data_IF_211522088257
#
_entry.id   IF_211522088257
#
_cell.length_a   1.000
_cell.length_b   1.000
_cell.length_c   1.000
_cell.angle_alpha   90.00
_cell.angle_beta   90.00
_cell.angle_gamma   90.00
#
_symmetry.space_group_name_H-M   'P 1'
#
loop_
_entity.id
_entity.type
_entity.pdbx_description
1 polymer ?
#
# COMPACT_ATOMS: atom_id res chain seq x y z
N UNK A 1 3.96 25.62 -37.16
CA UNK A 1 3.66 25.12 -35.88
C UNK A 1 2.46 25.61 -34.94
N UNK A 2 3.49 26.77 -34.11
CA UNK A 2 2.26 27.21 -33.24
C UNK A 2 0.61 27.63 -33.53
N UNK A 3 0.46 28.13 -34.98
CA UNK A 3 -0.76 28.15 -35.44
C UNK A 3 -1.54 27.19 -36.17
N UNK A 4 -0.61 25.88 -36.16
CA UNK A 4 -1.63 24.77 -36.29
C UNK A 4 -1.58 23.84 -34.74
N UNK A 5 -1.36 23.81 -33.77
CA UNK A 5 -1.69 23.79 -32.46
C UNK A 5 -2.67 24.32 -31.84
N UNK A 6 -2.62 25.82 -31.92
CA UNK A 6 -3.87 26.68 -32.02
C UNK A 6 -5.13 26.22 -32.75
N UNK A 7 -5.15 25.42 -33.94
CA UNK A 7 -6.49 24.98 -34.38
C UNK A 7 -6.62 23.78 -33.71
N UNK A 8 -5.65 23.07 -33.18
CA UNK A 8 -6.25 21.83 -32.81
C UNK A 8 -6.69 21.71 -31.18
N UNK A 9 -6.15 23.25 -30.38
CA UNK A 9 -7.01 23.45 -29.73
C UNK A 9 -8.09 24.02 -29.09
N UNK A 10 -8.69 24.71 -30.40
CA UNK A 10 -9.67 25.47 -30.64
C UNK A 10 -11.00 24.70 -31.32
N UNK A 11 -10.40 23.57 -31.66
CA UNK A 11 -11.42 22.46 -32.50
C UNK A 11 -12.82 21.92 -31.27
N UNK A 12 -13.31 22.25 -31.23
CA UNK A 12 -14.69 21.30 -30.18
C UNK A 12 -14.96 20.11 -31.00
N UNK A 13 -14.21 19.79 -31.94
CA UNK A 13 -14.79 18.60 -32.66
C UNK A 13 -14.03 17.49 -31.37
N UNK A 14 -13.05 17.70 -31.21
CA UNK A 14 -12.19 16.73 -30.40
C UNK A 14 -12.08 16.98 -28.93
N UNK A 15 -12.01 15.82 -28.19
CA UNK A 15 -11.59 15.43 -26.76
C UNK A 15 -11.42 16.55 -25.62
N UNK A 16 -11.37 17.01 -24.92
CA UNK A 16 -10.76 18.01 -24.20
C UNK A 16 -9.47 17.54 -23.53
N UNK A 17 -9.27 16.26 -23.32
CA UNK A 17 -7.70 15.68 -23.43
C UNK A 17 -6.79 15.85 -24.48
N UNK A 18 -7.26 15.93 -25.63
CA UNK A 18 -6.33 15.78 -26.57
C UNK A 18 -6.39 17.66 -27.15
N UNK A 19 -7.52 18.53 -27.02
CA UNK A 19 -7.24 19.63 -26.58
C UNK A 19 -6.34 20.13 -25.48
N UNK A 20 -6.44 19.50 -24.71
CA UNK A 20 -5.33 20.21 -23.18
C UNK A 20 -4.15 19.44 -23.86
N UNK A 21 -3.66 18.25 -24.59
CA UNK A 21 -2.04 17.87 -25.14
C UNK A 21 -1.59 18.53 -26.02
N UNK A 22 -2.64 19.63 -27.04
CA UNK A 22 -2.00 20.32 -27.94
C UNK A 22 -1.61 22.06 -27.22
N UNK A 23 -2.27 22.15 -26.43
CA UNK A 23 -2.19 23.53 -25.57
C UNK A 23 -0.96 23.33 -24.99
N UNK A 24 -0.55 22.00 -24.48
CA UNK A 24 0.93 22.00 -23.92
C UNK A 24 2.01 22.25 -24.74
N UNK A 25 2.01 21.50 -25.87
CA UNK A 25 2.74 22.02 -27.18
C UNK A 25 2.92 23.38 -27.66
N UNK A 26 1.91 23.59 -27.52
CA UNK A 26 1.44 25.32 -27.98
C UNK A 26 2.59 26.24 -27.06
N UNK A 27 2.47 25.91 -25.56
CA UNK A 27 2.58 26.70 -24.53
C UNK A 27 4.46 26.72 -24.90
N UNK A 28 4.86 25.06 -25.14
CA UNK A 28 6.36 25.13 -25.54
C UNK A 28 6.93 25.85 -27.11
N UNK A 29 5.81 25.90 -27.89
CA UNK A 29 6.31 26.99 -29.00
C UNK A 29 6.30 28.18 -28.60
N UNK A 30 6.21 28.86 -27.22
CA UNK A 30 6.53 29.99 -26.77
C UNK A 30 6.12 31.27 -27.82
N UNK A 31 4.56 31.15 -28.29
CA UNK A 31 4.02 31.98 -29.25
C UNK A 31 4.22 33.41 -28.54
N UNK A 32 3.71 34.71 -29.10
CA UNK A 32 3.77 36.22 -28.75
C UNK A 32 2.60 36.43 -28.12
N UNK A 33 1.66 35.69 -28.10
CA UNK A 33 0.25 35.49 -27.51
C UNK A 33 -0.77 35.21 -26.56
N UNK A 34 0.55 34.27 -25.99
CA UNK A 34 0.50 32.92 -25.75
C UNK A 34 -0.26 33.37 -24.32
N UNK A 35 -0.17 34.65 -23.25
CA UNK A 35 -1.14 34.82 -22.17
C UNK A 35 -2.21 35.23 -22.83
N UNK A 36 -2.66 36.13 -23.71
CA UNK A 36 -4.01 36.13 -23.67
C UNK A 36 -4.74 34.82 -24.41
N UNK A 37 -4.23 33.73 -25.45
CA UNK A 37 -4.66 32.86 -25.43
C UNK A 37 -4.93 31.69 -23.90
N UNK A 38 -4.02 31.40 -23.16
CA UNK A 38 -3.97 31.37 -22.12
C UNK A 38 -5.27 32.02 -21.21
N UNK A 39 -5.71 32.90 -20.98
CA UNK A 39 -6.54 33.64 -20.81
C UNK A 39 -8.53 33.23 -21.35
N UNK A 40 -7.98 33.07 -22.63
CA UNK A 40 -9.60 32.82 -23.46
C UNK A 40 -9.61 31.21 -22.94
N UNK A 41 -8.79 30.28 -23.18
CA UNK A 41 -9.14 29.24 -23.25
C UNK A 41 -8.96 28.29 -21.56
N UNK A 42 -8.73 29.64 -20.59
CA UNK A 42 -9.30 29.10 -19.26
C UNK A 42 -10.24 29.52 -18.52
N UNK A 43 -11.30 30.14 -19.51
CA UNK A 43 -12.54 30.33 -19.80
C UNK A 43 -13.58 29.46 -20.58
N UNK A 44 -12.95 28.42 -21.11
CA UNK A 44 -13.34 27.30 -22.27
C UNK A 44 -14.91 26.53 -21.36
N UNK A 45 -15.77 26.06 -22.47
CA UNK A 45 -17.03 26.03 -21.93
C UNK A 45 -16.38 23.74 -21.27
N UNK A 46 -15.24 23.31 -21.96
CA UNK A 46 -14.72 22.16 -21.54
C UNK A 46 -13.53 22.35 -20.27
N UNK A 47 -14.06 21.68 -19.43
CA UNK A 47 -13.59 22.25 -17.64
C UNK A 47 -11.95 21.07 -18.49
N UNK A 48 -11.89 20.40 -19.04
CA UNK A 48 -10.20 19.58 -19.34
C UNK A 48 -9.30 20.91 -19.94
N UNK A 49 -9.90 21.25 -20.53
CA UNK A 49 -8.98 22.44 -21.25
C UNK A 49 -8.71 23.42 -20.70
N UNK A 50 -9.67 24.02 -19.77
CA UNK A 50 -9.32 25.26 -18.90
C UNK A 50 -8.76 25.00 -18.33
N UNK A 51 -8.94 23.71 -17.50
CA UNK A 51 -7.87 23.85 -16.59
C UNK A 51 -6.29 23.16 -16.68
N UNK A 52 -6.01 22.42 -17.63
CA UNK A 52 -5.03 22.93 -18.45
C UNK A 52 -4.77 24.54 -18.92
N UNK A 53 -5.16 24.97 -19.38
CA UNK A 53 -4.84 26.58 -19.67
C UNK A 53 -4.70 27.20 -18.34
N UNK A 54 -5.16 26.86 -17.28
CA UNK A 54 -5.32 27.25 -15.59
C UNK A 54 -3.96 26.88 -15.41
N UNK A 55 -3.46 25.56 -15.25
CA UNK A 55 -2.04 25.14 -14.79
C UNK A 55 -1.01 25.70 -15.03
N UNK A 56 -1.12 26.73 -16.53
CA UNK A 56 -0.28 27.16 -17.15
C UNK A 56 0.15 28.21 -16.43
N UNK A 57 -1.29 29.31 -16.43
CA UNK A 57 -1.88 30.41 -15.88
C UNK A 57 -1.08 31.00 -14.43
N UNK A 58 -1.04 29.34 -13.66
CA UNK A 58 -0.53 30.22 -12.43
C UNK A 58 0.79 29.75 -11.90
N UNK A 59 2.15 29.22 -12.88
CA UNK A 59 2.80 29.62 -13.36
C UNK A 59 3.36 30.74 -13.57
N UNK A 60 2.99 31.18 -14.50
CA UNK A 60 2.73 32.79 -15.39
C UNK A 60 2.42 34.33 -14.50
N UNK A 61 1.06 33.74 -14.12
CA UNK A 61 0.54 35.04 -13.58
C UNK A 61 -0.15 34.36 -12.25
N UNK A 62 -0.64 33.37 -11.46
CA UNK A 62 -1.22 33.18 -10.30
C UNK A 62 -2.79 34.06 -10.17
N UNK A 63 -2.28 35.25 -9.78
CA UNK A 63 -3.55 35.83 -9.26
C UNK A 63 -4.53 36.30 -9.90
N UNK A 64 -4.41 36.13 -11.72
CA UNK A 64 -5.41 36.15 -12.91
C UNK A 64 -6.05 34.78 -13.25
N UNK A 65 -5.73 33.80 -12.27
CA UNK A 65 -5.94 32.32 -12.37
C UNK A 65 -6.96 31.81 -11.07
N UNK A 66 -7.23 32.78 -9.88
CA UNK A 66 -8.03 32.49 -9.21
C UNK A 66 -9.60 32.37 -9.10
N UNK A 67 -10.00 33.06 -9.84
CA UNK A 67 -11.43 33.30 -10.16
C UNK A 67 -12.29 31.97 -10.65
N UNK A 68 -11.20 31.90 -12.14
CA UNK A 68 -11.23 30.95 -13.29
C UNK A 68 -11.41 29.14 -11.99
N UNK A 69 -10.15 29.15 -11.31
CA UNK A 69 -9.88 27.99 -10.45
C UNK A 69 -10.94 27.86 -9.45
N UNK A 70 -11.53 29.01 -9.08
CA UNK A 70 -12.99 28.90 -8.36
C UNK A 70 -14.40 28.19 -8.72
N UNK A 71 -14.50 28.48 -10.33
CA UNK A 71 -15.31 28.00 -10.62
C UNK A 71 -15.26 26.73 -11.39
N UNK A 72 -13.70 25.78 -11.20
CA UNK A 72 -13.91 24.36 -11.33
C UNK A 72 -13.62 24.05 -10.15
N UNK A 73 -13.53 24.40 -9.13
CA UNK A 73 -14.04 23.50 -7.76
C UNK A 73 -15.47 23.19 -7.70
N UNK A 74 -16.45 23.85 -8.34
CA UNK A 74 -17.74 23.66 -8.20
C UNK A 74 -17.69 22.80 -8.92
N UNK A 75 -16.84 22.59 -10.43
CA UNK A 75 -17.47 21.20 -11.18
C UNK A 75 -17.69 19.66 -10.60
N UNK A 76 -18.68 18.98 -11.27
CA UNK A 76 -18.77 17.60 -10.68
C UNK A 76 -17.40 16.62 -11.11
N UNK A 77 -16.71 17.08 -12.13
CA UNK A 77 -15.69 16.05 -12.71
C UNK A 77 -14.50 16.01 -11.53
N UNK A 78 -14.58 14.74 -10.82
CA UNK A 78 -13.51 14.82 -10.21
C UNK A 78 -12.22 15.15 -10.21
N UNK A 79 -11.45 14.37 -11.67
CA UNK A 79 -10.49 14.95 -12.19
C UNK A 79 -9.68 16.34 -12.22
N UNK A 80 -11.08 17.33 -12.55
CA UNK A 80 -10.67 18.94 -12.78
C UNK A 80 -10.85 19.65 -11.69
N UNK A 81 -11.73 18.77 -10.19
CA UNK A 81 -11.72 19.57 -9.10
C UNK A 81 -10.54 19.36 -8.25
N UNK A 82 -9.78 18.10 -8.69
CA UNK A 82 -8.54 17.71 -7.94
C UNK A 82 -7.56 18.33 -8.71
N UNK A 83 -7.22 18.86 -9.75
CA UNK A 83 -6.50 19.25 -10.52
C UNK A 83 -6.34 21.13 -10.05
N UNK A 84 -7.69 21.58 -9.49
CA UNK A 84 -7.83 22.64 -9.22
C UNK A 84 -7.19 23.38 -7.76
N UNK A 85 -7.49 22.00 -7.20
CA UNK A 85 -6.93 22.20 -6.03
C UNK A 85 -5.39 22.50 -5.99
N UNK A 86 -4.79 21.15 -6.69
CA UNK A 86 -3.40 21.19 -6.46
C UNK A 86 -2.89 22.59 -7.64
N UNK A 87 -3.76 23.37 -8.29
CA UNK A 87 -3.13 24.39 -9.02
C UNK A 87 -3.30 25.46 -8.23
N UNK A 88 -4.49 25.80 -7.32
CA UNK A 88 -5.11 26.80 -6.22
C UNK A 88 -3.63 26.52 -5.28
N UNK A 89 -2.72 25.99 -5.18
CA UNK A 89 -1.76 25.33 -4.06
C UNK A 89 -0.61 26.43 -4.51
N UNK A 90 -0.41 26.76 -5.96
CA UNK A 90 0.52 27.94 -6.10
C UNK A 90 -0.07 29.40 -6.54
N UNK A 91 -1.23 29.60 -5.99
CA UNK A 91 -1.80 30.89 -5.57
C UNK A 91 -1.46 31.58 -4.52
N UNK A 92 -0.71 32.57 -4.17
CA UNK A 92 -0.29 33.46 -3.07
C UNK A 92 -1.53 34.51 -2.66
N UNK A 93 -2.57 34.09 -2.27
CA UNK A 93 -3.38 34.83 -2.02
C UNK A 93 -4.62 34.88 -0.37
N UNK A 94 -4.95 35.46 -0.11
CA UNK A 94 -5.55 35.04 1.31
C UNK A 94 -6.82 34.07 1.16
N UNK A 95 -7.30 35.34 -0.02
CA UNK A 95 -8.92 34.59 -0.95
C UNK A 95 -8.83 33.45 -1.53
N UNK A 96 -7.29 32.96 -1.86
CA UNK A 96 -7.16 31.18 -2.29
C UNK A 96 -7.11 30.63 -0.87
N UNK A 97 -6.25 31.34 0.51
CA UNK A 97 -6.21 30.43 1.76
C UNK A 97 -7.72 30.19 2.54
N UNK A 98 -8.67 30.85 2.11
CA UNK A 98 -9.81 31.37 2.20
C UNK A 98 -10.64 30.02 1.54
N UNK A 99 -10.15 29.63 0.69
CA UNK A 99 -11.26 28.57 0.03
C UNK A 99 -10.51 27.37 0.53
N UNK A 100 -9.59 27.42 0.55
CA UNK A 100 -8.90 25.94 1.27
C UNK A 100 -9.19 25.38 2.89
N UNK A 101 -9.43 26.67 3.39
CA UNK A 101 -9.84 26.79 5.03
C UNK A 101 -11.78 26.29 4.67
N UNK A 102 -12.10 26.37 3.45
CA UNK A 102 -13.62 26.61 3.68
C UNK A 102 -13.61 24.69 3.01
N UNK A 103 -12.74 24.34 2.46
CA UNK A 103 -12.35 23.04 1.69
C UNK A 103 -12.16 21.78 2.97
N UNK A 104 -11.18 22.46 3.90
CA UNK A 104 -11.05 21.49 5.38
C UNK A 104 -12.03 21.50 6.12
N UNK A 105 -12.72 22.46 6.00
CA UNK A 105 -14.34 22.55 7.09
C UNK A 105 -14.82 21.44 6.20
N UNK A 106 -15.19 21.24 5.13
CA UNK A 106 -15.75 20.81 4.61
C UNK A 106 -15.40 19.11 4.75
N UNK A 107 -14.38 18.86 4.50
CA UNK A 107 -13.80 17.61 4.48
C UNK A 107 -14.10 16.84 6.07
N UNK A 108 -14.16 18.13 7.34
CA UNK A 108 -14.02 17.27 8.43
C UNK A 108 -15.42 16.73 8.58
N UNK A 109 -16.77 17.99 7.74
CA UNK A 109 -18.00 17.41 7.72
C UNK A 109 -18.49 16.61 7.48
N UNK A 110 -17.27 15.93 6.38
CA UNK A 110 -17.37 14.75 5.10
C UNK A 110 -17.14 13.67 5.89
N UNK A 111 -16.40 13.59 7.48
CA UNK A 111 -15.21 12.45 7.81
C UNK A 111 -14.04 12.05 6.75
N UNK A 112 -13.90 12.74 6.24
CA UNK A 112 -12.19 12.60 5.26
C UNK A 112 -12.65 12.27 3.83
N UNK A 113 -14.23 11.87 3.53
CA UNK A 113 -14.89 11.27 2.44
C UNK A 113 -15.30 11.88 1.34
N UNK A 114 -14.22 12.63 0.63
CA UNK A 114 -14.15 13.56 -0.12
C UNK A 114 -13.24 13.26 -1.49
N UNK A 115 -13.54 13.05 -2.81
CA UNK A 115 -12.79 12.36 -3.84
C UNK A 115 -12.07 13.08 -4.26
N UNK A 116 -11.61 14.73 -3.72
CA UNK A 116 -10.64 15.09 -3.73
C UNK A 116 -10.01 15.85 -2.46
N UNK A 117 -10.18 14.65 -1.56
CA UNK A 117 -9.61 15.32 -0.04
C UNK A 117 -8.23 15.01 -0.61
N UNK A 118 -7.12 14.52 -0.72
CA UNK A 118 -6.05 14.04 -0.84
C UNK A 118 -5.14 15.79 -1.23
N UNK A 119 -5.89 16.00 -2.33
CA UNK A 119 -5.50 17.41 -2.93
C UNK A 119 -5.24 18.36 -2.43
N UNK A 120 -6.64 18.51 -1.68
CA UNK A 120 -6.99 19.96 -0.82
C UNK A 120 -5.98 19.89 0.46
N UNK A 121 -5.88 18.20 0.84
CA UNK A 121 -5.00 18.49 2.52
C UNK A 121 -3.46 18.84 1.50
N UNK A 122 -2.67 18.05 0.41
CA UNK A 122 -1.52 18.66 0.08
C UNK A 122 -1.48 20.10 -0.45
N UNK A 123 -2.76 20.75 -0.73
CA UNK A 123 -2.51 22.18 -1.08
C UNK A 123 -2.54 22.62 0.47
N UNK A 124 -3.33 22.61 1.16
CA UNK A 124 -3.27 23.13 2.55
C UNK A 124 -1.90 22.92 3.17
N UNK A 125 -1.27 21.55 2.90
CA UNK A 125 0.36 21.49 3.03
C UNK A 125 1.13 22.19 3.10
N UNK A 126 1.23 22.32 1.92
CA UNK A 126 2.32 23.36 0.87
C UNK A 126 1.90 25.06 1.53
N UNK A 127 0.65 25.21 2.44
CA UNK A 127 1.06 26.75 2.36
C UNK A 127 1.26 27.04 3.82
N UNK A 128 1.13 28.45 4.34
CA UNK A 128 2.10 29.31 5.37
C UNK A 128 1.14 29.75 6.10
N UNK A 129 -0.05 30.58 5.72
CA UNK A 129 -1.02 31.17 6.08
C UNK A 129 -1.82 31.09 7.55
N UNK A 130 -1.68 31.59 8.44
CA UNK A 130 -2.38 30.93 9.70
C UNK A 130 -3.18 30.37 9.69
N UNK A 131 -4.15 31.01 9.23
CA UNK A 131 -5.57 30.68 9.41
C UNK A 131 -5.69 28.79 8.25
N UNK A 132 -4.99 28.87 7.43
CA UNK A 132 -4.50 27.59 6.77
C UNK A 132 -4.45 26.14 7.66
N UNK A 133 -3.02 26.71 8.35
CA UNK A 133 -2.44 25.81 9.42
C UNK A 133 -3.47 25.37 10.44
N UNK A 134 -4.40 26.47 11.16
CA UNK A 134 -5.21 26.20 11.95
C UNK A 134 -6.40 25.06 11.50
N UNK A 135 -6.67 25.49 10.62
CA UNK A 135 -7.35 24.91 9.97
C UNK A 135 -7.21 23.41 9.59
N UNK A 136 -6.05 23.05 8.98
CA UNK A 136 -5.80 22.09 9.23
C UNK A 136 -4.82 21.20 10.10
N UNK A 137 -5.13 21.65 11.75
CA UNK A 137 -4.95 21.67 12.72
C UNK A 137 -6.31 20.76 13.28
N UNK A 138 -6.85 21.81 13.18
CA UNK A 138 -8.64 21.01 13.65
C UNK A 138 -9.55 19.80 12.86
N UNK A 139 -8.16 20.02 11.09
CA UNK A 139 -8.69 18.68 10.95
C UNK A 139 -7.99 17.14 11.22
N UNK A 140 -6.67 17.79 11.44
CA UNK A 140 -6.22 16.52 12.05
C UNK A 140 -6.27 15.96 13.77
N UNK A 141 -7.08 17.13 14.06
CA UNK A 141 -7.79 17.09 15.74
C UNK A 141 -8.97 16.44 15.72
N UNK A 142 -9.51 16.54 14.60
CA UNK A 142 -11.16 15.66 14.35
C UNK A 142 -11.20 14.17 14.40
N UNK A 143 -10.01 13.83 13.85
CA UNK A 143 -9.80 12.59 13.17
C UNK A 143 -9.46 11.59 14.87
N UNK A 144 -10.49 10.60 14.94
CA UNK A 144 -10.52 10.02 16.14
C UNK A 144 -9.27 8.79 16.44
N UNK A 145 -8.38 8.79 17.61
CA UNK A 145 -6.94 8.49 18.17
C UNK A 145 -7.13 7.18 18.28
N UNK A 146 -8.17 6.24 18.31
CA UNK A 146 -9.03 4.92 18.56
C UNK A 146 -8.79 4.19 17.05
N UNK A 147 -9.08 5.17 15.74
CA UNK A 147 -9.97 4.86 14.63
C UNK A 147 -8.20 4.70 13.78
N UNK A 148 -7.82 3.96 13.59
CA UNK A 148 -6.26 3.54 13.00
C UNK A 148 -6.91 3.91 11.16
N UNK A 149 -7.86 3.81 10.74
CA UNK A 149 -8.90 4.00 9.47
C UNK A 149 -9.16 5.83 9.55
N UNK A 150 -8.94 6.14 10.38
CA UNK A 150 -9.68 7.77 10.49
C UNK A 150 -8.63 9.20 8.70
N UNK A 151 -7.37 8.47 9.21
CA UNK A 151 -6.99 9.20 8.44
C UNK A 151 -6.40 8.85 6.83
N UNK A 152 -6.47 7.76 6.74
CA UNK A 152 -7.13 7.06 5.28
C UNK A 152 -8.25 6.90 4.86
N UNK A 153 -9.00 7.25 4.92
CA UNK A 153 -10.90 7.61 4.60
C UNK A 153 -10.52 8.77 3.34
N UNK A 154 -9.70 9.48 3.64
CA UNK A 154 -9.22 10.27 2.50
C UNK A 154 -8.83 9.62 0.97
N UNK A 155 -8.41 8.24 0.97
CA UNK A 155 -8.29 7.25 0.11
C UNK A 155 -9.24 6.54 -0.70
N UNK A 156 -10.80 6.74 0.28
CA UNK A 156 -11.63 6.01 -0.35
C UNK A 156 -12.10 6.27 -2.01
N UNK A 157 -12.10 7.37 -2.06
CA UNK A 157 -12.74 8.37 -3.19
C UNK A 157 -11.87 9.03 -3.99
N UNK A 158 -12.35 8.93 -5.74
CA UNK A 158 -11.52 9.76 -6.17
C UNK A 158 -10.44 9.34 -7.15
N UNK A 159 -9.79 8.15 -7.20
CA UNK A 159 -9.23 7.43 -7.55
C UNK A 159 -9.06 7.37 -8.87
N UNK A 160 -7.55 6.72 -9.25
CA UNK A 160 -7.41 6.31 -11.12
C UNK A 160 -7.30 4.69 -11.09
N UNK A 161 -7.97 4.40 -11.65
CA UNK A 161 -8.09 2.56 -11.61
C UNK A 161 -7.06 2.17 -12.71
N UNK A 162 -6.61 2.71 -13.53
CA UNK A 162 -5.25 2.23 -14.78
C UNK A 162 -3.99 2.52 -13.83
N UNK A 163 -3.84 3.47 -13.04
CA UNK A 163 -2.60 3.69 -11.95
C UNK A 163 -2.48 2.97 -11.20
N UNK A 164 -3.82 2.44 -10.37
CA UNK A 164 -3.85 1.61 -9.36
C UNK A 164 -3.97 -0.17 -10.16
N UNK A 165 -4.01 -0.31 -11.15
CA UNK A 165 -3.42 -1.66 -12.03
C UNK A 165 -2.22 -1.47 -11.84
N UNK A 166 -1.58 -0.50 -12.28
CA UNK A 166 -0.20 -0.47 -12.48
C UNK A 166 0.87 -0.64 -11.00
N UNK A 167 0.00 0.16 -9.60
CA UNK A 167 0.62 -0.30 -8.68
C UNK A 167 0.70 -1.73 -8.07
N UNK A 168 -0.52 -2.72 -8.23
CA UNK A 168 -0.81 -3.54 -8.37
C UNK A 168 0.64 -4.33 -9.02
N UNK A 169 0.95 -4.49 -10.38
CA UNK A 169 1.60 -5.27 -10.92
C UNK A 169 3.15 -4.41 -10.55
N UNK A 170 3.56 -3.41 -9.99
CA UNK A 170 4.86 -2.67 -10.33
C UNK A 170 5.58 -2.08 -8.84
N UNK A 171 4.78 -2.01 -8.11
CA UNK A 171 4.77 -1.43 -6.70
C UNK A 171 5.98 -2.11 -5.95
N UNK A 172 6.50 -1.10 -5.27
CA UNK A 172 7.43 -1.63 -4.03
C UNK A 172 6.42 -2.79 -3.01
N UNK A 173 5.76 -2.41 -2.71
CA UNK A 173 4.48 -3.36 -1.74
C UNK A 173 3.99 -4.83 -2.62
N UNK A 174 4.65 -4.96 -3.82
CA UNK A 174 4.59 -5.91 -4.22
C UNK A 174 3.40 -6.71 -3.97
N UNK A 175 2.21 -6.54 -4.38
CA UNK A 175 0.94 -6.75 -4.89
C UNK A 175 0.85 -8.27 -5.15
N UNK A 176 1.14 -8.37 -6.54
CA UNK A 176 1.01 -9.67 -7.53
C UNK A 176 1.51 -10.54 -7.05
N UNK A 177 2.93 -10.65 -5.76
CA UNK A 177 3.69 -11.52 -5.12
C UNK A 177 2.66 -13.30 -4.36
N UNK A 178 1.76 -12.30 -4.07
CA UNK A 178 0.85 -12.86 -2.94
C UNK A 178 -0.47 -12.63 -3.60
N UNK A 179 -0.77 -11.83 -4.66
CA UNK A 179 -2.73 -11.94 -4.76
C UNK A 179 -2.21 -12.10 -6.34
N UNK A 180 -3.85 -13.06 -6.77
CA UNK A 180 -3.99 -12.96 -8.03
C UNK A 180 -5.21 -11.74 -7.96
N UNK A 181 -5.62 -11.45 -9.05
CA UNK A 181 -6.34 -10.46 -9.27
C UNK A 181 -7.27 -10.89 -10.35
N UNK A 182 -7.38 -12.15 -11.12
CA UNK A 182 -8.17 -12.37 -12.27
C UNK A 182 -8.04 -11.54 -13.68
N UNK A 183 -9.19 -11.38 -14.57
CA UNK A 183 -9.06 -10.52 -15.30
C UNK A 183 -8.29 -10.53 -15.96
N UNK A 184 -7.08 -11.61 -16.18
CA UNK A 184 -5.80 -11.06 -17.12
C UNK A 184 -4.64 -10.94 -15.87
N UNK A 185 -5.03 -11.08 -15.11
CA UNK A 185 -3.61 -10.97 -13.80
C UNK A 185 -3.61 -12.47 -12.92
N UNK A 186 -4.09 -13.33 -13.83
CA UNK A 186 -3.52 -14.75 -13.58
C UNK A 186 -2.48 -15.57 -13.04
N UNK A 187 -1.03 -14.31 -13.28
CA UNK A 187 -0.06 -15.15 -12.71
C UNK A 187 0.42 -14.36 -11.53
N UNK A 188 -0.56 -14.27 -10.58
CA UNK A 188 -0.01 -13.22 -9.08
C UNK A 188 0.49 -14.77 -8.46
N UNK A 189 0.44 -14.67 -7.04
CA UNK A 189 0.67 -15.50 -6.09
C UNK A 189 -0.53 -16.24 -5.21
N UNK A 190 -0.47 -17.02 -4.59
CA UNK A 190 -1.84 -17.78 -3.74
C UNK A 190 -1.47 -17.64 -2.89
N UNK A 191 -0.28 -16.89 -1.81
CA UNK A 191 -0.34 -16.75 -0.33
C UNK A 191 -0.98 -15.75 0.13
N UNK A 192 -1.50 -14.52 -0.90
CA UNK A 192 -3.17 -14.74 -0.22
C UNK A 192 -4.03 -14.49 -0.90
N UNK A 193 -5.23 -14.09 -0.58
CA UNK A 193 -6.64 -14.37 -1.37
C UNK A 193 -6.34 -13.82 -2.62
N UNK A 194 -7.41 -14.57 -3.32
CA UNK A 194 -7.69 -13.69 -5.23
C UNK A 194 -8.86 -12.54 -4.84
N UNK A 195 -7.94 -11.93 -5.44
CA UNK A 195 -8.88 -10.71 -5.69
C UNK A 195 -9.88 -10.73 -6.31
N UNK A 196 -9.65 -11.51 -7.14
CA UNK A 196 -11.00 -11.65 -8.58
C UNK A 196 -12.18 -11.66 -7.75
N UNK A 197 -13.57 -10.47 -8.44
CA UNK A 197 -14.71 -9.80 -7.64
C UNK A 197 -14.29 -9.58 -6.26
N UNK A 198 -13.52 -9.01 -5.52
CA UNK A 198 -13.11 -8.55 -4.62
C UNK A 198 -14.16 -7.21 -4.76
N UNK A 199 -14.21 -6.44 -5.36
CA UNK A 199 -15.16 -5.39 -6.14
C UNK A 199 -16.91 -5.88 -5.80
N UNK A 200 -17.16 -6.63 -5.63
CA UNK A 200 -18.75 -7.23 -4.98
C UNK A 200 -18.90 -8.21 -3.65
N UNK A 201 -17.79 -8.18 -3.24
CA UNK A 201 -17.28 -8.38 -1.85
C UNK A 201 -16.78 -7.55 -0.78
N UNK A 202 -16.73 -6.60 -0.83
CA UNK A 202 -16.76 -5.85 0.22
C UNK A 202 -16.55 -4.44 -0.59
N UNK A 203 -17.19 -2.63 -0.01
CA UNK A 203 -17.00 -1.71 -0.43
C UNK A 203 -15.47 -0.88 -0.13
N UNK A 204 -15.24 0.27 -0.14
CA UNK A 204 -14.16 0.76 -0.86
C UNK A 204 -13.26 1.05 0.91
N UNK A 205 -14.39 0.68 1.95
CA UNK A 205 -13.61 0.60 3.28
C UNK A 205 -12.86 -0.59 3.86
N UNK A 206 -14.06 -1.34 3.37
CA UNK A 206 -12.93 -2.84 3.54
C UNK A 206 -11.84 -3.22 2.91
N UNK A 207 -11.80 -2.19 1.66
CA UNK A 207 -10.40 -2.41 0.93
C UNK A 207 -9.41 -1.62 1.66
N UNK A 208 -9.69 -0.41 2.04
CA UNK A 208 -8.65 0.30 3.33
C UNK A 208 -8.56 -0.55 4.26
N UNK A 209 -9.47 -1.06 4.93
CA UNK A 209 -9.08 -1.67 6.26
C UNK A 209 -8.36 -2.92 5.68
N UNK A 210 -8.85 -3.91 4.97
CA UNK A 210 -7.64 -4.86 4.69
C UNK A 210 -6.49 -4.59 4.50
N UNK A 211 -5.87 -3.42 3.71
CA UNK A 211 -4.77 -2.58 3.73
C UNK A 211 -3.76 -2.03 4.46
N UNK A 212 -4.82 -1.41 5.43
CA UNK A 212 -4.52 -0.72 7.04
C UNK A 212 -4.41 -1.47 7.93
N UNK A 213 -5.37 -2.57 8.44
CA UNK A 213 -5.45 -3.25 9.42
C UNK A 213 -6.13 -4.67 8.93
N UNK A 214 -5.07 -5.55 8.10
CA UNK A 214 -5.08 -6.30 7.56
C UNK A 214 -5.47 -8.01 8.67
N UNK A 215 -5.65 -7.82 9.62
CA UNK A 215 -5.90 -8.51 11.11
C UNK A 215 -7.16 -8.45 11.18
N UNK A 216 -7.79 -7.39 11.04
CA UNK A 216 -9.01 -6.81 11.16
C UNK A 216 -10.41 -7.72 10.96
N UNK A 217 -9.92 -8.30 9.38
CA UNK A 217 -10.91 -9.75 9.11
C UNK A 217 -9.78 -10.42 7.74
N UNK A 218 -9.52 -11.58 8.87
CA UNK A 218 -8.68 -12.30 7.83
C UNK A 218 -9.79 -13.19 7.05
N UNK A 219 -9.18 -13.94 5.82
CA UNK A 219 -9.93 -14.65 4.72
C UNK A 219 -9.99 -16.29 4.91
N UNK A 220 -10.81 -16.71 5.08
CA UNK A 220 -10.74 -17.99 5.61
C UNK A 220 -9.60 -19.18 4.52
N UNK A 221 -8.77 -19.84 5.20
CA UNK A 221 -7.73 -20.12 4.60
C UNK A 221 -6.47 -19.39 4.34
N UNK A 222 -6.14 -18.58 5.36
CA UNK A 222 -5.21 -17.39 5.19
C UNK A 222 -5.00 -16.82 6.47
N UNK A 223 -5.21 -17.24 7.44
CA UNK A 223 -5.00 -16.75 8.89
C UNK A 223 -4.53 -17.79 9.70
N UNK A 224 -3.03 -17.14 10.01
CA UNK A 224 -2.52 -18.30 11.11
C UNK A 224 -2.68 -18.12 13.24
N UNK A 225 -3.12 -19.30 13.02
CA UNK A 225 -3.19 -19.46 14.66
C UNK A 225 -2.26 -20.46 15.40
N UNK A 226 -2.46 -20.03 16.93
CA UNK A 226 -1.90 -21.01 17.76
C UNK A 226 -2.28 -21.52 18.89
N UNK A 227 -2.99 -22.77 18.59
CA UNK A 227 -4.34 -23.24 19.77
C UNK A 227 -3.04 -24.23 20.83
N UNK A 228 -3.14 -23.78 21.64
CA UNK A 228 -2.76 -24.94 22.81
C UNK A 228 -4.10 -25.77 23.42
N UNK A 229 -4.08 -26.93 23.65
CA UNK A 229 -4.49 -27.97 23.49
C UNK A 229 -4.94 -28.27 25.34
N UNK A 230 -5.74 -28.87 25.86
CA UNK A 230 -6.48 -29.17 27.31
C UNK A 230 -5.34 -30.16 27.68
N UNK A 231 -4.55 -30.89 26.93
CA UNK A 231 -3.47 -31.93 27.61
C UNK A 231 -1.96 -31.10 27.51
N UNK A 232 -2.01 -29.89 27.27
CA UNK A 232 -0.54 -29.18 27.27
C UNK A 232 -0.04 -29.16 25.92
N UNK A 233 -0.89 -29.48 24.85
CA UNK A 233 0.27 -29.24 23.35
C UNK A 233 -0.04 -28.43 22.82
N UNK A 234 0.41 -27.90 21.88
CA UNK A 234 0.42 -26.97 21.26
C UNK A 234 0.57 -27.39 19.98
N UNK A 235 -1.22 -26.88 18.78
CA UNK A 235 -0.94 -26.66 17.31
C UNK A 235 -0.98 -25.39 16.85
N UNK A 236 -0.05 -25.13 16.00
CA UNK A 236 -0.20 -23.99 15.15
C UNK A 236 -0.42 -24.08 13.19
N UNK A 237 -0.39 -23.04 12.95
CA UNK A 237 -0.29 -23.62 11.38
C UNK A 237 -1.92 -22.50 11.00
N UNK A 238 -1.99 -22.55 9.94
CA UNK A 238 -3.21 -21.81 8.81
C UNK A 238 -4.43 -22.53 9.46
N UNK A 239 -5.59 -21.43 9.76
CA UNK A 239 -6.74 -22.05 10.01
C UNK A 239 -7.28 -22.47 8.95
N UNK A 240 -7.77 -23.26 8.26
CA UNK A 240 -7.99 -23.78 6.66
C UNK A 240 -9.51 -24.03 6.81
N UNK A 241 -10.06 -24.37 7.99
CA UNK A 241 -11.83 -24.70 8.14
C UNK A 241 -12.01 -24.24 9.38
N UNK A 242 -12.98 -23.76 9.89
CA UNK A 242 -13.84 -23.91 11.01
C UNK A 242 -15.10 -23.85 11.16
N UNK A 243 -15.60 -24.67 12.16
CA UNK A 243 -17.11 -24.95 12.92
C UNK A 243 -17.20 -24.54 13.59
N UNK A 244 -18.23 -24.93 14.30
CA UNK A 244 -18.90 -24.64 15.95
C UNK A 244 -18.28 -25.92 16.84
N UNK A 245 -17.69 -27.08 15.75
CA UNK A 245 -16.80 -28.24 16.71
C UNK A 245 -15.71 -28.75 16.80
N UNK A 246 -14.92 -28.31 15.60
CA UNK A 246 -13.77 -28.58 15.32
C UNK A 246 -13.48 -27.04 14.26
N UNK A 247 -11.78 -27.15 14.55
CA UNK A 247 -10.95 -26.42 13.63
C UNK A 247 -10.05 -27.09 13.05
N UNK A 248 -10.04 -27.35 11.64
CA UNK A 248 -8.56 -27.77 10.61
C UNK A 248 -7.53 -26.25 10.70
N UNK A 249 -5.93 -27.27 11.07
CA UNK A 249 -4.95 -25.96 11.80
C UNK A 249 -4.09 -26.76 10.26
N UNK A 250 -3.49 -25.90 9.52
CA UNK A 250 -2.53 -26.69 8.61
C UNK A 250 -1.33 -26.10 8.75
N UNK A 251 -0.62 -27.25 9.28
CA UNK A 251 0.94 -26.79 10.14
C UNK A 251 1.94 -27.64 8.69
N UNK A 252 1.90 -27.60 7.80
CA UNK A 252 2.49 -27.72 6.54
C UNK A 252 2.64 -28.95 5.80
N UNK A 253 2.96 -29.69 6.74
CA UNK A 253 2.97 -31.07 6.32
C UNK A 253 1.56 -32.24 6.99
N UNK A 254 0.98 -31.89 7.44
CA UNK A 254 -0.44 -32.38 7.77
C UNK A 254 -1.64 -31.03 8.31
N UNK A 255 -2.34 -31.49 8.17
CA UNK A 255 -3.62 -30.93 8.69
C UNK A 255 -4.55 -31.49 10.27
N UNK A 256 -3.79 -30.85 11.11
CA UNK A 256 -4.53 -31.32 12.22
C UNK A 256 -6.18 -31.09 12.42
N UNK A 257 -7.19 -31.98 12.91
CA UNK A 257 -8.29 -31.55 13.25
C UNK A 257 -8.18 -31.68 14.65
N UNK A 258 -8.73 -30.54 15.28
CA UNK A 258 -8.71 -29.71 16.23
C UNK A 258 -10.58 -29.89 16.80
N UNK A 259 -10.69 -30.37 18.09
CA UNK A 259 -12.14 -30.16 18.47
C UNK A 259 -12.01 -28.83 19.42
N UNK A 260 -13.21 -28.21 19.22
CA UNK A 260 -13.04 -27.58 19.99
C UNK A 260 -12.98 -27.19 21.45
N UNK A 261 -13.33 -28.11 22.36
CA UNK A 261 -13.70 -28.78 23.70
C UNK A 261 -12.08 -29.08 24.15
N UNK A 262 -11.48 -29.32 23.26
CA UNK A 262 -9.98 -29.62 23.17
C UNK A 262 -9.23 -28.28 23.36
N UNK A 263 -9.52 -27.21 23.00
CA UNK A 263 -8.44 -26.54 23.00
C UNK A 263 -8.98 -25.50 24.19
N UNK A 264 -7.95 -25.11 25.21
CA UNK A 264 -7.72 -24.48 26.36
C UNK A 264 -7.39 -23.25 26.08
N UNK A 265 -6.66 -22.51 24.90
CA UNK A 265 -6.50 -21.31 24.27
C UNK A 265 -5.79 -21.09 22.62
N UNK A 266 -6.41 -20.17 21.75
CA UNK A 266 -6.34 -20.16 20.91
C UNK A 266 -6.27 -18.59 20.82
N UNK A 267 -5.15 -18.37 19.77
CA UNK A 267 -4.57 -17.13 19.04
C UNK A 267 -5.49 -16.73 18.28
N UNK A 268 -6.23 -15.26 18.29
CA UNK A 268 -6.86 -14.39 17.24
C UNK A 268 -6.02 -15.04 15.67
N UNK A 269 -6.75 -14.98 14.36
CA UNK A 269 -6.12 -15.46 13.12
C UNK A 269 -5.24 -14.28 12.84
N UNK A 270 -3.84 -14.76 12.53
CA UNK A 270 -3.03 -13.11 12.52
C UNK A 270 -2.99 -13.50 10.63
N UNK A 271 -3.38 -12.16 10.18
CA UNK A 271 -2.68 -12.05 8.73
C UNK A 271 -1.13 -12.08 8.59
N UNK A 272 -1.37 -13.05 7.00
CA UNK A 272 0.39 -12.56 6.93
C UNK A 272 0.62 -11.74 5.78
N UNK A 273 -0.55 -11.01 5.44
CA UNK A 273 -0.47 -9.86 4.84
C UNK A 273 0.16 -8.21 5.48
N UNK A 274 1.11 -7.91 5.41
CA UNK A 274 1.90 -6.39 6.28
C UNK A 274 0.93 -5.76 6.20
N UNK A 275 0.52 -4.77 7.36
CA UNK A 275 0.11 -3.42 7.13
C UNK A 275 0.94 -2.40 5.70
N UNK A 276 0.11 -2.11 5.21
CA UNK A 276 0.38 -1.36 3.83
C UNK A 276 0.62 0.47 4.47
N UNK A 277 0.30 0.67 5.56
CA UNK A 277 0.72 1.97 6.30
C UNK A 277 1.66 2.36 6.14
N UNK A 278 3.00 1.82 5.93
CA UNK A 278 4.20 2.05 5.54
C UNK A 278 4.81 2.07 4.11
N UNK A 279 3.98 1.63 3.49
CA UNK A 279 4.51 1.25 2.17
C UNK A 279 3.96 1.79 0.89
N UNK A 280 2.81 2.31 1.18
CA UNK A 280 1.66 2.87 0.39
C UNK A 280 1.26 4.18 0.94
N UNK A 281 1.43 5.45 -0.09
CA UNK A 281 0.77 6.91 0.33
C UNK A 281 -0.48 6.70 0.24
N UNK A 282 -1.09 7.53 0.82
CA UNK A 282 -2.37 7.89 0.46
C UNK A 282 -3.19 7.57 -0.79
N UNK A 283 -2.79 8.86 -1.63
CA UNK A 283 -2.90 8.61 -3.25
C UNK A 283 -3.06 7.52 -3.92
N UNK A 284 -1.89 6.22 -3.27
CA UNK A 284 -1.63 5.04 -4.41
C UNK A 284 -2.28 4.33 -3.54
N UNK A 285 -2.86 4.52 -2.22
CA UNK A 285 -4.00 3.63 -1.80
C UNK A 285 -5.23 4.06 -2.28
N UNK A 286 -5.55 5.34 -2.86
CA UNK A 286 -6.95 5.19 -3.21
C UNK A 286 -7.07 5.19 -4.96
N UNK A 287 -5.83 4.93 -5.32
CA UNK A 287 -5.69 4.62 -7.31
C UNK A 287 -5.80 3.37 -6.79
N UNK A 288 -5.32 2.19 -6.09
CA UNK A 288 -5.35 0.97 -5.86
C UNK A 288 -6.68 0.56 -5.77
N UNK A 289 -7.80 1.33 -4.60
CA UNK A 289 -8.88 1.19 -4.52
C UNK A 289 -9.76 1.12 -5.59
N UNK A 290 -9.39 2.18 -6.13
CA UNK A 290 -10.11 2.49 -7.43
C UNK A 290 -10.75 1.08 -8.13
N UNK A 291 -9.08 0.58 -8.91
CA UNK A 291 -8.72 -0.22 -9.25
C UNK A 291 -9.80 -1.59 -8.76
N UNK A 292 -9.59 -1.76 -7.50
CA UNK A 292 -10.13 -3.45 -6.68
C UNK A 292 -11.86 -2.98 -7.31
N UNK A 293 -12.06 -2.04 -6.95
CA UNK A 293 -13.27 -2.03 -7.07
C UNK A 293 -13.92 -2.33 -8.28
N UNK A 294 -13.45 -2.18 -9.39
CA UNK A 294 -13.36 -2.94 -11.52
C UNK A 294 -12.96 -4.29 -10.99
N UNK A 295 -12.51 -4.90 -10.48
CA UNK A 295 -12.51 -6.47 -10.41
C UNK A 295 -13.99 -7.25 -9.88
N UNK A 296 -14.30 -7.33 -10.84
CA UNK A 296 -16.05 -8.08 -10.26
C UNK A 296 -16.30 -9.28 -10.80
N UNK A 297 -16.72 -10.08 -10.49
CA UNK A 297 -16.61 -11.34 -11.17
C UNK A 297 -18.00 -11.39 -11.98
N UNK A 298 -17.51 -11.68 -13.81
CA UNK A 298 -18.43 -11.99 -14.68
C UNK A 298 -19.37 -13.06 -14.04
N UNK A 299 -20.95 -12.90 -14.30
CA UNK A 299 -21.95 -13.34 -13.56
C UNK A 299 -22.03 -14.96 -14.31
N UNK A 300 -21.49 -14.74 -15.15
CA UNK A 300 -21.36 -16.22 -15.92
C UNK A 300 -19.79 -17.34 -15.84
N UNK A 301 -18.99 -16.91 -14.54
CA UNK A 301 -18.23 -17.33 -14.31
C UNK A 301 -18.34 -18.79 -13.75
N UNK A 302 -18.23 -20.08 -14.16
CA UNK A 302 -18.55 -21.16 -13.91
C UNK A 302 -18.73 -21.12 -12.47
N UNK A 303 -19.52 -21.70 -11.29
CA UNK A 303 -19.39 -21.82 -9.95
C UNK A 303 -18.33 -22.69 -9.31
N UNK A 304 -17.70 -23.65 -10.31
CA UNK A 304 -16.41 -24.27 -9.90
C UNK A 304 -15.57 -23.52 -9.53
N UNK A 305 -15.40 -22.57 -7.99
CA UNK A 305 -14.48 -22.88 -7.77
C UNK A 305 -14.29 -24.12 -6.92
N UNK A 306 -13.35 -24.72 -6.70
CA UNK A 306 -12.64 -25.70 -5.99
C UNK A 306 -12.41 -25.03 -5.02
N UNK A 307 -13.15 -25.55 -4.21
CA UNK A 307 -12.77 -25.32 -2.47
C UNK A 307 -10.56 -25.16 -2.81
N UNK A 308 -10.39 -24.02 -2.42
CA UNK A 308 -9.42 -23.45 -2.24
C UNK A 308 -8.53 -24.77 -1.46
N UNK A 309 -7.76 -25.86 -1.71
CA UNK A 309 -7.12 -26.51 -1.08
C UNK A 309 -5.94 -25.55 -1.08
N UNK A 310 -5.55 -25.40 0.11
CA UNK A 310 -4.07 -24.33 0.19
C UNK A 310 -3.06 -25.61 -0.68
N UNK A 311 -2.45 -25.10 -1.39
CA UNK A 311 -1.47 -25.65 -2.26
C UNK A 311 -0.63 -25.52 -1.21
N UNK A 312 -0.35 -27.21 -1.26
CA UNK A 312 1.38 -27.30 -0.08
C UNK A 312 2.36 -26.38 -0.63
N UNK A 313 2.79 -25.87 0.11
CA UNK A 313 4.27 -24.61 0.42
C UNK A 313 5.33 -25.94 -0.93
N UNK A 314 5.06 -27.12 -0.94
CA UNK A 314 5.91 -27.60 -1.59
C UNK A 314 6.17 -27.00 -3.70
N UNK A 315 5.61 -26.07 -3.92
CA UNK A 315 5.59 -25.48 -4.80
C UNK A 315 6.49 -24.36 -5.10
N UNK A 316 7.21 -23.55 -3.88
CA UNK A 316 8.42 -23.13 -3.92
C UNK A 316 9.70 -23.89 -4.44
N UNK A 317 9.74 -23.72 -6.10
CA UNK A 317 11.14 -24.32 -6.22
C UNK A 317 11.91 -23.56 -5.72
N UNK A 318 12.78 -23.68 -4.55
CA UNK A 318 13.54 -23.73 -4.18
C UNK A 318 14.75 -24.21 -5.05
N UNK A 319 15.41 -22.96 -6.11
CA UNK A 319 16.36 -23.45 -6.82
C UNK A 319 16.98 -24.48 -5.92
N UNK A 320 17.53 -25.65 -6.11
CA UNK A 320 18.73 -26.82 -5.56
C UNK A 320 19.90 -26.06 -5.19
N UNK A 321 19.77 -25.83 -3.98
CA UNK A 321 20.72 -25.56 -3.11
C UNK A 321 22.21 -26.35 -3.88
N UNK A 322 23.28 -25.64 -4.09
CA UNK A 322 24.29 -26.56 -4.68
C UNK A 322 24.27 -27.17 -3.43
N UNK A 323 24.93 -28.68 -3.73
CA UNK A 323 25.38 -29.57 -2.52
C UNK A 323 26.47 -29.24 -1.77
N UNK A 324 26.80 -27.94 -1.79
CA UNK A 324 28.33 -27.65 -0.93
C UNK A 324 27.94 -26.19 -0.11
N UNK A 325 26.12 -25.89 0.13
CA UNK A 325 25.41 -24.87 0.48
C UNK A 325 26.00 -24.73 2.45
N UNK A 326 26.93 -23.58 2.31
CA UNK A 326 27.12 -23.32 3.78
C UNK A 326 25.84 -23.27 5.17
N UNK A 327 24.50 -23.68 4.23
CA UNK A 327 23.25 -22.81 4.84
C UNK A 327 22.78 -24.71 5.75
N UNK A 328 23.33 -25.69 5.14
CA UNK A 328 22.90 -27.08 5.50
C UNK A 328 23.87 -26.82 6.93
N UNK A 329 25.10 -26.35 7.50
CA UNK A 329 26.50 -26.11 7.79
C UNK A 329 25.17 -25.58 9.01
N UNK A 330 24.58 -24.28 8.72
CA UNK A 330 23.95 -24.06 10.06
C UNK A 330 22.69 -24.18 10.83
N UNK A 331 21.92 -25.10 9.72
CA UNK A 331 21.14 -25.84 10.29
C UNK A 331 21.25 -27.15 11.49
N UNK A 332 22.52 -27.16 11.28
CA UNK A 332 23.16 -28.63 12.22
C UNK A 332 23.71 -28.31 13.35
N UNK A 333 23.76 -26.35 13.79
CA UNK A 333 24.48 -26.08 14.91
C UNK A 333 25.70 -26.38 15.01
N UNK A 334 26.41 -26.82 13.85
CA UNK A 334 28.17 -27.07 13.52
C UNK A 334 28.71 -25.52 13.35
N UNK A 335 28.71 -24.40 14.18
CA UNK A 335 29.83 -23.54 14.37
C UNK A 335 30.66 -23.47 14.69
N UNK A 336 31.40 -23.66 13.43
CA UNK A 336 32.93 -23.31 13.27
C UNK A 336 33.07 -22.00 13.57
N UNK A 337 33.69 -21.45 15.07
CA UNK A 337 34.08 -20.68 15.75
C UNK A 337 35.09 -19.72 14.72
N UNK A 338 34.07 -18.58 13.94
CA UNK A 338 35.50 -17.80 13.08
C UNK A 338 35.71 -16.78 14.40
N UNK A 339 36.70 -15.75 13.81
CA UNK A 339 37.54 -15.35 14.98
C UNK A 339 35.95 -14.21 14.41
N UNK A 340 36.07 -12.94 15.42
CA UNK A 340 35.04 -11.71 15.95
C UNK A 340 35.34 -10.83 15.00
N UNK A 341 34.68 -10.27 14.25
CA UNK A 341 34.79 -9.28 13.01
C UNK A 341 35.15 -7.76 13.94
N UNK A 342 35.95 -7.11 13.65
CA UNK A 342 36.22 -5.56 14.61
C UNK A 342 34.85 -4.95 14.77
N UNK A 343 34.51 -4.44 15.88
CA UNK A 343 33.34 -3.88 16.12
C UNK A 343 32.75 -2.77 15.29
N UNK A 344 32.33 -3.07 14.66
CA UNK A 344 31.22 -2.04 13.93
C UNK A 344 30.85 -0.60 14.15
N UNK A 345 31.34 0.58 13.43
CA UNK A 345 31.27 1.68 13.80
C UNK A 345 29.29 2.18 14.00
N UNK A 346 29.07 2.38 14.66
CA UNK A 346 27.51 2.23 14.86
C UNK A 346 26.77 3.18 13.91
N UNK A 347 25.95 2.96 13.44
CA UNK A 347 25.10 2.85 12.18
C UNK A 347 24.90 4.06 12.18
N UNK A 348 24.61 5.51 11.05
CA UNK A 348 24.66 6.76 10.99
C UNK A 348 22.74 6.67 11.64
N UNK A 349 22.16 8.00 11.36
CA UNK A 349 20.87 8.10 12.26
C UNK A 349 20.08 7.87 10.46
N UNK A 350 20.44 8.33 9.68
CA UNK A 350 19.85 7.85 8.13
C UNK A 350 19.96 6.31 7.51
N UNK A 351 20.58 5.54 8.13
CA UNK A 351 20.78 4.08 7.97
C UNK A 351 19.96 4.15 9.21
N UNK A 352 19.92 4.02 10.44
CA UNK A 352 19.21 3.69 11.36
C UNK A 352 17.72 3.50 11.00
N UNK A 353 17.11 5.07 10.26
CA UNK A 353 15.87 5.27 9.67
C UNK A 353 15.40 4.68 9.09
N UNK A 354 16.25 4.24 8.03
CA UNK A 354 15.76 3.56 6.82
C UNK A 354 15.54 2.15 7.36
N UNK A 355 16.83 1.49 7.82
CA UNK A 355 16.26 0.16 8.32
C UNK A 355 15.21 0.23 9.20
N UNK A 356 14.46 0.87 10.21
CA UNK A 356 13.04 0.82 10.91
C UNK A 356 12.05 1.08 9.98
N UNK A 357 12.49 1.58 8.85
CA UNK A 357 11.28 1.34 7.35
C UNK A 357 11.09 0.63 6.62
N UNK A 358 12.33 0.27 6.64
CA UNK A 358 12.46 -1.64 6.02
C UNK A 358 12.06 -2.43 7.29
N UNK A 359 12.35 -2.42 8.40
CA UNK A 359 11.63 -3.33 9.37
C UNK A 359 10.13 -3.36 9.29
N UNK A 360 9.30 -2.22 8.82
CA UNK A 360 7.76 -2.59 8.79
C UNK A 360 7.13 -4.06 8.24
N UNK A 361 7.97 -4.69 7.57
CA UNK A 361 7.81 -5.92 6.63
C UNK A 361 8.07 -6.62 7.63
N UNK A 362 8.83 -7.02 8.53
CA UNK A 362 9.31 -8.16 9.19
C UNK A 362 8.75 -7.90 10.54
N UNK A 363 8.15 -7.24 11.16
CA UNK A 363 7.19 -6.42 12.75
C UNK A 363 6.32 -7.90 12.58
N UNK A 364 5.57 -7.97 11.11
CA UNK A 364 4.21 -8.85 11.38
C UNK A 364 4.54 -10.63 12.37
N UNK A 365 5.89 -10.92 11.94
CA UNK A 365 6.27 -12.37 12.31
C UNK A 365 7.19 -12.16 13.25
N UNK A 366 8.05 -10.87 13.88
CA UNK A 366 9.38 -10.93 14.37
C UNK A 366 8.95 -10.00 15.80
N UNK A 367 7.57 -9.05 15.43
CA UNK A 367 7.51 -8.48 16.66
C UNK A 367 7.66 -6.64 16.52
N UNK A 368 7.16 -5.85 16.84
CA UNK A 368 7.28 -4.23 16.59
C UNK A 368 8.69 -3.76 17.71
N UNK A 369 9.03 -4.53 18.40
CA UNK A 369 10.33 -4.60 18.79
C UNK A 369 11.66 -5.41 18.80
N UNK A 370 10.83 -6.65 17.77
CA UNK A 370 12.60 -7.50 17.33
C UNK A 370 12.26 -8.84 18.35
N UNK A 371 11.04 -9.06 19.17
CA UNK A 371 11.20 -9.81 20.43
C UNK A 371 10.07 -11.29 19.79
N UNK A 372 9.86 -11.41 18.70
CA UNK A 372 8.77 -12.19 18.30
C UNK A 372 7.89 -12.35 18.45
N UNK A 373 7.38 -13.57 17.99
CA UNK A 373 5.46 -13.75 18.12
C UNK A 373 5.72 -15.43 17.99
N UNK A 374 5.14 -15.34 19.28
CA UNK A 374 4.34 -17.03 19.36
C UNK A 374 3.77 -17.54 18.67
N UNK A 375 4.95 -18.97 17.85
CA UNK A 375 4.34 -19.57 17.37
C UNK A 375 4.16 -18.79 15.59
N UNK A 376 5.01 -17.85 15.36
CA UNK A 376 4.54 -17.02 14.12
C UNK A 376 6.09 -16.56 13.57
N UNK A 377 6.87 -16.35 14.39
CA UNK A 377 8.29 -15.88 14.03
C UNK A 377 9.76 -15.59 15.34
N UNK A 378 10.60 -15.95 15.07
CA UNK A 378 11.56 -15.82 15.85
C UNK A 378 12.02 -14.71 16.64
N UNK A 379 12.21 -14.66 18.11
CA UNK A 379 13.19 -13.40 18.20
C UNK A 379 13.81 -12.59 17.25
N UNK A 380 14.11 -11.74 17.08
CA UNK A 380 15.57 -11.32 16.10
C UNK A 380 16.18 -10.45 17.26
N UNK A 381 15.93 -9.38 18.25
CA UNK A 381 16.33 -8.99 19.40
C UNK A 381 17.24 -9.72 20.39
N UNK A 382 18.64 -9.62 20.00
CA UNK A 382 19.08 -10.76 20.88
C UNK A 382 19.58 -12.02 20.44
N UNK A 383 18.67 -12.36 19.46
CA UNK A 383 19.29 -13.27 18.59
C UNK A 383 20.30 -13.59 18.42
N UNK A 384 21.31 -15.30 18.66
CA UNK A 384 22.21 -16.07 18.21
C UNK A 384 22.58 -15.74 16.69
N UNK A 385 21.39 -16.04 15.70
CA UNK A 385 21.43 -15.65 14.26
C UNK A 385 21.43 -14.06 13.75
N UNK A 386 20.64 -13.36 14.19
CA UNK A 386 21.22 -11.87 14.19
C UNK A 386 22.58 -11.34 14.57
N UNK A 387 22.84 -11.71 15.78
CA UNK A 387 24.32 -11.42 16.51
C UNK A 387 25.58 -12.16 16.00
N UNK A 388 25.10 -13.70 15.13
CA UNK A 388 26.26 -13.94 14.34
C UNK A 388 26.56 -13.64 13.23
N UNK A 389 27.62 -14.19 12.45
CA UNK A 389 28.22 -13.85 11.04
C UNK A 389 27.42 -12.20 9.91
N UNK A 390 27.27 -11.67 9.71
CA UNK A 390 26.79 -10.74 8.92
C UNK A 390 26.17 -11.53 7.37
N UNK A 391 27.12 -12.06 6.62
CA UNK A 391 26.84 -12.97 5.45
C UNK A 391 25.48 -13.56 5.58
N UNK A 392 25.11 -14.28 6.53
CA UNK A 392 24.26 -15.35 6.94
C UNK A 392 23.09 -14.34 7.21
N UNK A 393 22.80 -13.64 7.98
CA UNK A 393 22.04 -12.50 8.44
C UNK A 393 21.80 -12.10 6.79
N UNK A 394 22.29 -11.60 5.56
CA UNK A 394 22.04 -11.05 4.44
C UNK A 394 21.42 -12.18 3.76
N UNK A 395 21.85 -13.62 3.44
CA UNK A 395 21.80 -14.67 3.29
C UNK A 395 20.47 -15.34 3.20
N UNK A 396 20.08 -14.74 4.58
CA UNK A 396 18.58 -15.33 5.22
C UNK A 396 17.54 -14.39 4.69
N UNK A 397 17.89 -12.78 4.43
CA UNK A 397 16.83 -12.27 4.27
C UNK A 397 16.73 -12.40 2.83
N UNK A 398 17.54 -12.19 1.91
CA UNK A 398 17.67 -12.17 0.77
C UNK A 398 16.89 -13.50 -0.12
N UNK A 399 17.45 -15.06 0.58
CA UNK A 399 17.03 -16.27 -0.07
C UNK A 399 15.68 -17.01 1.29
N UNK A 400 15.48 -16.24 2.02
CA UNK A 400 14.79 -16.35 3.10
C UNK A 400 15.29 -18.44 4.07
N UNK A 401 14.27 -18.82 4.80
CA UNK A 401 14.61 -19.77 5.35
C UNK A 401 13.55 -20.54 5.81
N UNK A 402 13.90 -21.67 5.25
CA UNK A 402 13.11 -22.91 5.84
C UNK A 402 13.44 -24.09 6.96
N UNK A 403 12.64 -24.91 7.61
CA UNK A 403 12.78 -26.00 8.14
C UNK A 403 12.58 -25.30 9.49
N UNK A 404 13.72 -26.52 10.52
CA UNK A 404 13.25 -26.46 12.32
C UNK A 404 14.99 -26.11 12.42
N UNK A 405 14.43 -24.28 12.77
CA UNK A 405 15.73 -24.01 13.51
C UNK A 405 15.38 -23.72 14.97
N UNK A 406 16.13 -23.27 15.86
CA UNK A 406 16.58 -23.08 17.20
C UNK A 406 16.94 -21.73 17.57
N UNK A 407 15.81 -21.31 18.18
CA UNK A 407 16.54 -19.50 18.45
C UNK A 407 15.73 -19.61 20.10
N UNK A 408 17.29 -19.12 20.29
CA UNK A 408 17.14 -18.63 22.07
C UNK A 408 16.62 -20.40 23.09
N UNK A 409 17.17 -21.08 22.34
CA UNK A 409 16.80 -22.49 22.94
C UNK A 409 15.07 -23.20 22.61
N UNK A 410 14.29 -22.34 21.63
CA UNK A 410 13.16 -22.58 21.56
C UNK A 410 13.27 -22.96 19.81
N UNK A 411 12.45 -23.96 19.56
CA UNK A 411 12.27 -24.78 17.99
C UNK A 411 11.01 -23.72 17.63
N UNK A 412 11.79 -22.94 16.33
CA UNK A 412 10.83 -22.62 15.25
C UNK A 412 10.62 -23.66 13.73
N UNK A 413 9.47 -24.14 12.85
CA UNK A 413 9.84 -24.84 12.09
C UNK A 413 8.52 -23.69 10.89
N UNK A 414 8.88 -22.47 10.85
CA UNK A 414 8.31 -21.90 10.19
C UNK A 414 9.03 -21.38 8.31
N UNK A 415 8.21 -20.61 7.43
CA UNK A 415 9.26 -20.33 6.34
C UNK A 415 9.05 -18.72 6.67
N UNK A 416 10.54 -18.22 6.67
CA UNK A 416 11.17 -17.26 6.17
C UNK A 416 10.94 -16.88 4.62
N UNK A 417 9.75 -15.51 4.45
CA UNK A 417 9.96 -15.03 3.03
C UNK A 417 11.31 -14.55 2.37
N UNK A 418 11.58 -14.81 1.35
CA UNK A 418 12.98 -14.09 0.59
C UNK A 418 12.79 -12.89 0.49
N UNK A 419 13.61 -11.75 0.98
CA UNK A 419 13.59 -10.25 0.30
C UNK A 419 14.41 -10.14 -0.58
N UNK A 420 14.17 -10.90 -1.89
CA UNK A 420 15.76 -10.54 -3.04
C UNK A 420 15.36 -9.43 -3.49
N UNK A 421 14.17 -8.52 -3.59
CA UNK A 421 14.08 -7.43 -4.22
C UNK A 421 14.47 -6.12 -3.75
N UNK A 422 15.11 -6.34 -2.28
CA UNK A 422 15.57 -5.20 -1.69
C UNK A 422 17.26 -5.03 -2.51
N UNK A 423 17.25 -3.88 -2.68
CA UNK A 423 18.68 -3.10 -2.87
C UNK A 423 19.66 -3.23 -1.78
N UNK A 424 20.86 -2.99 -2.22
CA UNK A 424 22.08 -3.22 -1.01
C UNK A 424 21.59 -2.37 -0.04
N UNK A 425 21.63 -1.01 -0.27
CA UNK A 425 21.42 -0.20 0.81
C UNK A 425 19.95 -0.30 1.81
N UNK A 426 19.17 -1.26 1.24
CA UNK A 426 18.14 -1.66 1.82
C UNK A 426 18.23 -3.09 3.06
N UNK A 427 19.37 -3.47 2.65
CA UNK A 427 19.53 -4.72 3.23
C UNK A 427 20.83 -4.75 4.12
N UNK A 428 21.67 -3.42 3.83
CA UNK A 428 22.35 -3.14 4.61
C UNK A 428 22.37 -2.17 6.20
#
# INVERSE_FOLDING_TARGET
AAADLQKIVENDSLTGAARAKALDLYVQAKPADLDARLAAWADSSDAVLALAALQHMVQRDPQSALAPLKKLLAKSDVAVVQGAWSALAKVPSDEAAAEVVKGLRALIQAKGVLPYAIELLETAESRSEDPVKKALADWKASLPADDMLASWRVAMQGGDAKRGEQIYLSHPAECMRCHRAGQGHEAGGEAGPNLAGVGNRGDREFMIESMIVPGAKVADGYGVVSATLTNGKSVGGIMVQQTKEFIDIDAGETISRVKRTDIKEMTPPLSAMPPMMGLLKPREARDLVEWLTTLKKNANAPKNQKKVVPMKVSAYHALPAPDDSPLMLIATGESAAEPAAPEAAAPSPDVMALGKTQYAVCHACHGADGGGAAGIGPPLAGSEWVLGPVENLIRIQLRGLMGPIQVKGTEYNLVMPPQAHQNDEQVA
#
